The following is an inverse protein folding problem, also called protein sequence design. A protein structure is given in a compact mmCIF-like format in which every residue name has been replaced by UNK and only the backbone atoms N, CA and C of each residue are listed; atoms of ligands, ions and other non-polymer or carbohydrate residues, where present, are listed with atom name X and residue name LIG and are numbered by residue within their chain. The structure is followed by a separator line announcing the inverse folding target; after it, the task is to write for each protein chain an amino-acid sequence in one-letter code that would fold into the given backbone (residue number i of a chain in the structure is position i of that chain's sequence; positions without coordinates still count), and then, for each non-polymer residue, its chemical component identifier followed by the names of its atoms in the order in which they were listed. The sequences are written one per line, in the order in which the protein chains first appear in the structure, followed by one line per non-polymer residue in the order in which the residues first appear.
data_IF_347486328385
#
_entry.id   IF_347486328385
#
_cell.length_a   1.000
_cell.length_b   1.000
_cell.length_c   1.000
_cell.angle_alpha   90.00
_cell.angle_beta   90.00
_cell.angle_gamma   90.00
#
_symmetry.space_group_name_H-M   'P 1'
#
loop_
_entity.id
_entity.type
_entity.pdbx_description
1 polymer ?
#
# COMPACT_ATOMS: atom_id res chain seq x y z
N UNK A 1 -1.48 -6.59 -14.69
CA UNK A 1 -1.91 -5.02 -15.09
C UNK A 1 -1.49 -4.21 -14.05
N UNK A 2 -1.27 -3.17 -14.45
CA UNK A 2 -0.82 -1.87 -13.08
C UNK A 2 -1.36 -1.22 -12.58
N UNK A 3 -2.10 -0.94 -11.28
CA UNK A 3 -3.43 -0.33 -10.64
C UNK A 3 -3.13 1.12 -10.12
N UNK A 4 -2.04 1.68 -9.80
CA UNK A 4 -1.55 2.66 -9.27
C UNK A 4 -0.07 2.92 -8.91
N UNK A 5 0.31 4.06 -9.20
CA UNK A 5 1.80 4.34 -8.65
C UNK A 5 1.84 5.49 -7.97
N UNK A 6 2.24 5.29 -6.53
CA UNK A 6 2.81 6.35 -5.72
C UNK A 6 4.10 6.80 -5.05
N UNK A 7 4.28 7.92 -4.76
CA UNK A 7 5.11 8.55 -4.57
C UNK A 7 5.06 8.50 -2.89
N UNK A 8 5.65 7.86 -1.99
CA UNK A 8 5.78 8.09 -0.29
C UNK A 8 6.86 8.19 -0.32
N UNK A 9 7.13 8.11 1.34
CA UNK A 9 7.92 8.13 2.30
C UNK A 9 8.05 7.12 3.28
N UNK A 10 8.83 6.89 4.06
CA UNK A 10 8.92 5.27 5.16
C UNK A 10 8.07 5.77 6.22
N UNK A 11 7.41 7.31 6.56
CA UNK A 11 6.37 6.93 7.60
C UNK A 11 4.65 7.34 7.17
N UNK A 12 4.98 7.46 5.60
CA UNK A 12 3.38 7.04 5.02
C UNK A 12 2.72 5.94 5.22
N UNK A 13 1.54 5.90 5.10
CA UNK A 13 0.64 4.56 4.90
C UNK A 13 -0.03 4.06 3.85
N UNK A 14 -0.18 2.79 3.26
CA UNK A 14 -0.60 2.86 2.38
C UNK A 14 -1.96 2.16 2.71
N UNK A 15 -3.19 2.64 1.83
CA UNK A 15 -4.07 2.17 2.25
C UNK A 15 -4.69 1.20 0.93
N UNK A 16 -5.26 0.12 0.72
CA UNK A 16 -5.45 -0.83 -0.34
C UNK A 16 -7.12 -1.05 0.53
N UNK A 17 -8.08 -0.42 -0.72
CA UNK A 17 -9.40 -1.37 -0.42
C UNK A 17 -10.12 -1.98 -1.68
N UNK A 18 -10.70 -3.34 -1.42
CA UNK A 18 -11.07 -4.28 -1.92
C UNK A 18 -12.35 -4.00 -2.69
N UNK A 19 -12.97 -4.71 -3.84
CA UNK A 19 -14.34 -4.48 -4.42
C UNK A 19 -15.28 -5.01 -3.64
N UNK A 20 -14.99 -5.75 -2.38
CA UNK A 20 -15.99 -6.04 -0.85
C UNK A 20 -15.99 -5.20 -0.16
N UNK A 21 -15.38 -4.50 -0.33
CA UNK A 21 -15.00 -3.32 0.86
C UNK A 21 -14.30 -3.78 1.93
N UNK A 22 -13.44 -4.86 1.96
CA UNK A 22 -12.26 -4.91 2.52
C UNK A 22 -11.26 -3.43 2.69
N UNK A 23 -10.72 -2.89 3.98
CA UNK A 23 -9.88 -1.97 3.99
C UNK A 23 -8.26 -2.32 4.66
N UNK A 24 -7.46 -2.30 4.21
CA UNK A 24 -6.46 -2.41 4.87
C UNK A 24 -5.52 -1.83 5.13
N UNK A 25 -4.49 -1.14 5.93
CA UNK A 25 -3.63 0.03 6.40
C UNK A 25 -2.40 -0.50 6.60
N UNK A 26 -1.60 -0.52 5.70
CA UNK A 26 0.26 -0.65 6.07
C UNK A 26 1.16 0.47 6.13
N UNK A 27 1.71 0.38 6.98
CA UNK A 27 3.10 1.45 7.35
C UNK A 27 3.85 0.95 6.04
N UNK A 28 4.32 2.07 5.50
CA UNK A 28 5.19 1.89 4.10
C UNK A 28 6.73 1.50 4.47
N UNK A 29 7.18 2.23 5.61
CA UNK A 29 8.15 1.55 6.30
C UNK A 29 8.79 0.02 6.51
N UNK A 30 7.64 -1.01 6.50
CA UNK A 30 7.68 -2.17 6.33
C UNK A 30 7.33 -2.59 5.02
N UNK A 31 6.99 -2.06 4.21
CA UNK A 31 7.20 -2.75 2.90
C UNK A 31 9.06 -2.80 2.35
N UNK A 32 9.43 -4.30 2.36
CA UNK A 32 10.26 -4.22 1.55
C UNK A 32 11.01 -3.04 0.45
N UNK A 33 11.64 -2.51 0.44
CA UNK A 33 12.64 -1.54 -0.50
C UNK A 33 13.24 -2.89 -2.03
N UNK A 34 12.31 -2.85 -3.30
CA UNK A 34 13.03 -3.49 -4.32
C UNK A 34 13.04 -2.66 -5.06
N UNK A 35 14.42 -3.68 -6.15
CA UNK A 35 14.40 -2.83 -7.59
C UNK A 35 13.41 -2.75 -8.68
N UNK A 36 13.49 -1.52 -9.38
CA UNK A 36 12.42 -1.88 -10.81
C UNK A 36 12.05 -3.09 -11.51
N UNK A 37 13.36 -3.29 -11.63
CA UNK A 37 13.44 -5.00 -12.40
C UNK A 37 12.62 -6.19 -11.80
N UNK A 38 11.63 -6.44 -10.91
CA UNK A 38 11.60 -7.17 -9.90
C UNK A 38 10.09 -7.53 -9.86
N UNK A 39 9.57 -8.48 -9.83
CA UNK A 39 7.56 -8.59 -9.24
C UNK A 39 7.51 -7.95 -8.32
N UNK A 40 8.14 -7.75 -7.37
CA UNK A 40 8.05 -6.84 -6.14
C UNK A 40 7.45 -8.17 -5.28
N UNK A 41 6.51 -7.42 -3.76
CA UNK A 41 6.24 -8.33 -2.51
C UNK A 41 5.02 -8.15 -3.13
N UNK A 42 4.04 -8.97 -2.00
CA UNK A 42 2.60 -9.46 -1.92
C UNK A 42 2.14 -8.74 -0.83
N UNK A 43 1.78 -7.78 -0.51
CA UNK A 43 1.39 -7.19 0.70
C UNK A 43 -0.08 -7.83 0.85
N UNK A 44 -1.11 -8.39 0.07
CA UNK A 44 -2.45 -9.08 0.95
C UNK A 44 -2.60 -10.32 -0.02
N UNK A 45 -3.37 -10.78 0.37
CA UNK A 45 -4.10 -12.64 -0.16
C UNK A 45 -5.51 -11.83 -0.05
N UNK A 46 -5.73 -11.75 -1.82
CA UNK A 46 -7.16 -11.50 -2.37
C UNK A 46 -8.03 -12.96 -2.06
N UNK A 47 -9.33 -12.94 -1.60
CA UNK A 47 -10.44 -13.84 -1.84
C UNK A 47 -10.61 -14.21 -2.92
N UNK A 48 -11.22 -15.25 -3.43
CA UNK A 48 -11.41 -15.76 -4.40
C UNK A 48 -12.96 -14.82 -5.22
N UNK A 49 -12.47 -14.51 -6.83
CA UNK A 49 -13.50 -12.90 -7.24
C UNK A 49 -13.18 -11.89 -6.65
N UNK A 50 -12.30 -11.70 -5.29
CA UNK A 50 -12.10 -10.07 -5.07
C UNK A 50 -10.76 -9.25 -5.80
N UNK A 51 -11.22 -8.11 -5.51
CA UNK A 51 -10.07 -7.12 -6.66
C UNK A 51 -10.05 -6.00 -6.26
N UNK A 52 -8.68 -5.39 -6.42
CA UNK A 52 -8.35 -4.16 -5.44
C UNK A 52 -9.36 -3.20 -6.48
N UNK A 53 -10.33 -2.37 -5.73
CA UNK A 53 -10.79 -1.06 -6.12
C UNK A 53 -10.10 0.29 -5.83
N UNK A 54 -9.05 0.44 -4.97
CA UNK A 54 -8.35 1.37 -5.02
C UNK A 54 -6.87 1.39 -4.03
N UNK A 55 -6.07 2.20 -4.33
CA UNK A 55 -5.12 2.37 -3.07
C UNK A 55 -4.63 3.77 -3.46
N UNK A 56 -4.59 4.41 -2.06
CA UNK A 56 -3.95 5.46 -1.76
C UNK A 56 -3.42 5.87 -0.46
N UNK A 57 -1.92 6.74 -0.80
CA UNK A 57 -1.04 6.59 0.28
C UNK A 57 -1.97 8.02 1.31
N UNK A 58 -1.30 7.71 2.41
CA UNK A 58 -1.47 8.45 3.34
C UNK A 58 -0.37 9.03 3.76
N UNK A 59 -0.55 10.28 3.70
CA UNK A 59 0.60 10.80 4.84
C UNK A 59 0.73 10.70 6.47
N UNK A 60 1.64 10.27 6.54
CA UNK A 60 1.81 9.57 7.83
C UNK A 60 1.70 10.86 9.15
N UNK A 61 1.25 10.84 10.17
CA UNK A 61 1.61 12.08 10.88
C UNK A 61 3.03 12.33 11.45
N UNK A 62 3.76 13.14 11.33
CA UNK A 62 4.23 14.23 11.14
C UNK A 62 4.32 14.00 13.08
N UNK A 63 4.57 13.32 13.81
CA UNK A 63 4.53 13.68 15.41
C UNK A 63 5.98 14.98 15.67
N UNK A 64 5.42 15.86 15.53
CA UNK A 64 6.47 17.12 15.60
C UNK A 64 7.51 16.60 16.63
N UNK A 65 8.74 16.54 15.75
CA UNK A 65 9.76 16.33 16.71
C UNK A 65 9.91 17.08 18.46
N UNK A 66 9.84 16.74 19.43
CA UNK A 66 9.77 17.37 20.25
C UNK A 66 11.39 17.80 20.44
#
# INVERSE_FOLDING_TARGET
SLISIREVVDNDDLMIITTKGIMIRQNVGEIRVMGRNTQGVRLIKLHEGDTISAVASVVGDDEEAE
#
